data_IF_806884657659
#
_entry.id   IF_806884657659
#
_cell.length_a   1.000
_cell.length_b   1.000
_cell.length_c   1.000
_cell.angle_alpha   90.00
_cell.angle_beta   90.00
_cell.angle_gamma   90.00
#
_symmetry.space_group_name_H-M   'P 1'
#
loop_
_entity.id
_entity.type
_entity.pdbx_description
1 polymer ?
#
# COMPACT_ATOMS: atom_id res chain seq x y z
N UNK A 1 5.44 -11.97 11.99
CA UNK A 1 4.42 -10.73 11.85
C UNK A 1 4.49 -9.96 10.74
N UNK A 2 3.58 -9.49 9.80
CA UNK A 2 3.13 -9.03 8.74
C UNK A 2 3.72 -7.66 9.22
N UNK A 3 4.80 -6.94 9.83
CA UNK A 3 4.69 -5.82 10.29
C UNK A 3 6.05 -5.74 9.75
N UNK A 4 6.40 -3.71 9.45
CA UNK A 4 7.29 -3.11 9.02
C UNK A 4 8.08 -3.97 7.87
N UNK A 5 7.25 -4.15 6.39
CA UNK A 5 6.98 -4.83 5.45
C UNK A 5 5.74 -4.74 4.53
N UNK A 6 5.94 -4.44 3.02
CA UNK A 6 4.45 -4.78 2.28
C UNK A 6 4.59 -6.41 1.74
N UNK A 7 3.24 -6.46 2.27
CA UNK A 7 3.18 -8.03 1.86
C UNK A 7 2.71 -8.35 0.67
N UNK A 8 2.43 -8.86 -0.31
CA UNK A 8 1.50 -9.16 -1.56
C UNK A 8 0.25 -10.16 -1.37
N UNK A 9 -0.87 -9.40 -0.69
CA UNK A 9 -2.01 -9.85 -0.57
C UNK A 9 -2.38 -10.19 -1.81
N UNK A 10 -2.29 -9.31 -2.97
CA UNK A 10 -3.02 -9.98 -4.45
C UNK A 10 -2.62 -9.80 -5.62
N UNK A 11 -2.04 -10.18 -6.93
CA UNK A 11 -1.32 -10.21 -7.68
C UNK A 11 -2.01 -10.46 -9.03
N UNK A 12 -2.10 -9.79 -10.37
CA UNK A 12 -2.48 -10.23 -11.50
C UNK A 12 -1.88 -11.30 -12.42
N UNK A 13 -2.64 -11.96 -12.69
CA UNK A 13 -2.23 -13.38 -13.36
C UNK A 13 -1.36 -13.36 -14.18
N UNK A 14 -0.77 -12.15 -14.86
CA UNK A 14 0.09 -12.47 -15.68
C UNK A 14 1.60 -11.89 -14.81
N UNK A 15 1.75 -11.57 -13.53
CA UNK A 15 2.63 -11.40 -12.58
C UNK A 15 2.78 -12.86 -11.48
N UNK A 16 1.64 -13.74 -11.84
CA UNK A 16 1.26 -14.30 -10.61
C UNK A 16 2.26 -16.12 -10.98
N UNK A 17 2.31 -16.45 -9.43
CA UNK A 17 3.59 -17.15 -9.78
C UNK A 17 2.89 -18.77 -10.40
N UNK A 18 1.32 -18.61 -9.89
CA UNK A 18 0.83 -19.99 -10.47
C UNK A 18 0.69 -20.85 -9.40
N UNK A 19 1.54 -20.94 -8.13
CA UNK A 19 1.64 -21.96 -7.08
C UNK A 19 0.54 -21.34 -5.97
N UNK A 20 -0.24 -22.18 -5.56
CA UNK A 20 -1.43 -21.67 -4.49
C UNK A 20 -0.12 -22.36 -3.01
N UNK A 21 -0.90 -21.43 -1.77
CA UNK A 21 -0.43 -21.36 -0.07
C UNK A 21 -0.90 -20.13 0.43
N UNK A 22 -0.64 -20.48 1.53
CA UNK A 22 -1.20 -19.33 3.11
C UNK A 22 -0.03 -18.52 2.31
N UNK A 23 1.20 -18.06 1.60
CA UNK A 23 2.06 -16.72 1.53
C UNK A 23 2.10 -16.89 0.28
N UNK A 24 1.20 -17.54 -1.04
CA UNK A 24 1.13 -16.97 -1.81
C UNK A 24 -0.17 -16.14 -2.32
N UNK A 25 0.12 -14.64 -3.20
CA UNK A 25 -0.92 -13.92 -2.88
C UNK A 25 -2.39 -14.53 -3.88
N UNK A 26 -3.04 -13.81 -3.63
CA UNK A 26 -4.28 -14.21 -4.55
C UNK A 26 -4.22 -13.77 -6.00
N UNK A 27 -4.37 -14.83 -6.95
CA UNK A 27 -4.55 -14.07 -8.51
C UNK A 27 -5.69 -13.60 -8.45
N UNK A 28 -5.37 -12.65 -9.45
CA UNK A 28 -6.46 -11.79 -10.61
C UNK A 28 -6.32 -11.21 -11.27
N UNK A 29 -7.80 -11.16 -12.37
CA UNK A 29 -7.93 -11.03 -13.69
C UNK A 29 -8.31 -9.93 -13.95
N UNK A 30 -7.25 -8.75 -13.61
CA UNK A 30 -7.27 -7.53 -13.78
C UNK A 30 -5.29 -6.99 -13.64
N UNK A 31 -5.27 -5.97 -13.83
CA UNK A 31 -3.65 -5.41 -14.10
C UNK A 31 -3.53 -4.66 -13.15
N UNK A 32 -3.87 -5.06 -11.62
CA UNK A 32 -3.70 -4.73 -10.17
C UNK A 32 -2.60 -5.62 -9.56
N UNK A 33 -2.02 -5.04 -8.22
CA UNK A 33 -1.18 -5.42 -7.62
C UNK A 33 -1.76 -4.92 -6.42
N UNK A 34 -1.81 -5.90 -5.04
CA UNK A 34 -1.92 -5.00 -3.71
C UNK A 34 -1.68 -5.17 -2.55
N UNK A 35 -0.52 -4.98 -1.97
CA UNK A 35 0.68 -4.39 -1.20
C UNK A 35 -0.51 -4.27 0.09
N UNK A 36 -0.12 -5.03 1.84
CA UNK A 36 -0.98 -4.46 2.88
C UNK A 36 0.35 -4.56 3.54
N UNK A 37 0.44 -3.49 4.74
CA UNK A 37 1.42 -3.06 5.88
C UNK A 37 0.89 -2.74 6.97
N UNK A 38 1.40 -3.57 8.30
CA UNK A 38 1.42 -2.59 9.30
C UNK A 38 2.91 -1.99 10.03
N UNK A 39 3.15 -0.59 9.38
CA UNK A 39 4.12 -0.08 9.61
C UNK A 39 4.00 0.74 11.04
N UNK A 40 5.53 0.45 11.92
CA UNK A 40 5.65 1.06 12.95
C UNK A 40 6.08 2.72 13.06
N UNK A 41 5.66 3.92 13.90
CA UNK A 41 5.82 4.84 14.02
C UNK A 41 7.57 4.79 13.80
N UNK A 42 7.63 6.06 12.90
CA UNK A 42 9.16 6.23 12.03
C UNK A 42 9.78 5.16 11.06
N UNK A 43 8.88 4.22 10.70
CA UNK A 43 9.33 3.40 9.87
C UNK A 43 8.95 3.76 8.14
N UNK A 44 9.70 3.00 7.35
CA UNK A 44 9.28 3.25 6.06
C UNK A 44 9.05 2.08 5.38
N UNK A 45 8.70 1.84 4.17
CA UNK A 45 8.59 0.91 3.54
C UNK A 45 8.25 1.43 1.91
N UNK A 46 9.15 0.45 1.11
CA UNK A 46 8.97 1.30 -0.64
C UNK A 46 8.15 -0.15 -1.59
N UNK A 47 7.57 0.62 -2.14
CA UNK A 47 6.91 0.03 -3.24
C UNK A 47 7.34 0.29 -4.76
N UNK A 48 8.08 -0.70 -5.40
CA UNK A 48 8.38 -0.77 -6.42
C UNK A 48 7.66 -1.04 -7.46
N UNK A 49 6.93 -0.69 -8.27
CA UNK A 49 6.52 -0.43 -9.08
C UNK A 49 5.93 -1.81 -10.20
N UNK A 50 4.81 -2.77 -10.35
CA UNK A 50 4.54 -3.80 -11.11
C UNK A 50 4.94 -3.64 -12.53
N UNK A 51 5.19 -2.48 -13.04
CA UNK A 51 5.14 -2.67 -14.60
C UNK A 51 5.54 -1.19 -15.00
N UNK A 52 6.35 -1.19 -16.32
CA UNK A 52 6.39 -0.16 -17.11
C UNK A 52 5.28 0.70 -17.17
N UNK A 53 5.08 1.90 -17.51
CA UNK A 53 4.61 2.88 -18.28
C UNK A 53 4.15 3.33 -17.07
N UNK A 54 2.38 3.88 -17.45
CA UNK A 54 1.56 4.88 -16.19
C UNK A 54 1.29 3.64 -15.53
N UNK A 55 0.90 4.24 -14.17
CA UNK A 55 0.76 3.53 -13.15
C UNK A 55 -0.23 4.29 -11.76
N UNK A 56 -1.46 3.76 -11.45
CA UNK A 56 -1.86 4.61 -10.98
C UNK A 56 -1.96 3.97 -9.65
N UNK A 57 -0.93 4.74 -8.18
CA UNK A 57 -1.13 4.02 -7.45
C UNK A 57 -2.06 4.54 -6.05
N UNK A 58 -3.08 3.89 -5.36
CA UNK A 58 -4.19 4.08 -4.61
C UNK A 58 -3.39 3.62 -3.12
N UNK A 59 -3.22 4.77 -2.33
CA UNK A 59 -2.71 4.13 -0.34
C UNK A 59 -4.34 4.75 0.50
N UNK A 60 -4.33 3.69 1.04
CA UNK A 60 -5.73 3.82 2.31
C UNK A 60 -5.15 3.51 3.59
N UNK A 61 -5.34 4.54 4.58
CA UNK A 61 -4.79 4.16 5.30
C UNK A 61 -5.94 3.42 6.41
N UNK A 62 -6.25 2.39 6.91
CA UNK A 62 -7.20 1.68 7.59
C UNK A 62 -6.97 2.11 9.12
N UNK A 63 -8.86 2.39 9.66
CA UNK A 63 -9.05 3.04 10.64
C UNK A 63 -9.20 2.13 11.71
N UNK A 64 -8.11 2.18 12.73
CA UNK A 64 -8.57 1.32 14.00
C UNK A 64 -10.00 1.39 14.69
N UNK A 65 -11.10 2.27 14.18
CA UNK A 65 -11.69 2.40 15.27
C UNK A 65 -13.26 2.67 14.11
N UNK A 66 -14.12 3.31 14.85
CA UNK A 66 -15.35 3.51 13.98
C UNK A 66 -15.40 5.04 13.54
N UNK A 67 -14.67 5.48 13.95
CA UNK A 67 -14.70 7.09 13.80
C UNK A 67 -13.09 7.78 13.74
N UNK A 68 -12.18 8.40 13.09
CA UNK A 68 -11.38 8.97 12.81
C UNK A 68 -10.71 9.62 14.42
N UNK A 69 -9.54 9.33 15.00
CA UNK A 69 -9.17 10.05 15.96
C UNK A 69 -9.47 11.42 15.89
N UNK A 70 -9.58 12.24 16.87
CA UNK A 70 -9.83 13.80 17.23
C UNK A 70 -7.91 14.77 16.84
N UNK A 71 -6.83 13.77 17.62
CA UNK A 71 -5.72 14.00 17.06
C UNK A 71 -4.82 12.93 17.39
N UNK A 72 -3.46 12.67 17.17
CA UNK A 72 -2.64 11.92 16.91
C UNK A 72 -3.39 10.87 15.95
N UNK A 73 -2.73 9.43 16.55
CA UNK A 73 -3.22 8.08 15.89
C UNK A 73 -2.45 7.82 14.86
N UNK A 74 -2.58 7.20 13.78
CA UNK A 74 -2.00 6.59 12.60
C UNK A 74 -1.72 7.35 11.27
N UNK A 75 -0.64 7.91 11.10
CA UNK A 75 -0.29 8.68 10.07
C UNK A 75 0.58 8.50 9.13
N UNK A 76 0.36 8.32 7.66
CA UNK A 76 1.39 7.47 6.83
C UNK A 76 1.77 8.99 5.66
N UNK A 77 3.18 8.85 5.78
CA UNK A 77 3.16 10.43 4.62
C UNK A 77 3.63 10.12 3.14
N UNK A 78 3.46 10.11 1.78
CA UNK A 78 3.30 9.54 0.56
C UNK A 78 3.72 11.10 -0.55
N UNK A 79 4.98 10.99 -0.73
CA UNK A 79 5.53 12.48 -1.37
C UNK A 79 5.03 13.03 -0.65
N UNK A 80 4.66 14.29 -0.82
CA UNK A 80 4.51 15.39 -0.08
C UNK A 80 3.24 15.59 0.97
N UNK A 81 2.49 14.66 0.66
CA UNK A 81 0.44 14.65 1.25
C UNK A 81 0.86 13.51 2.74
N UNK A 82 0.06 13.75 3.69
CA UNK A 82 0.18 13.33 5.03
C UNK A 82 -1.04 12.54 4.83
N UNK A 83 -1.42 11.45 5.72
CA UNK A 83 -2.58 10.86 5.44
C UNK A 83 -2.65 10.29 6.62
N UNK A 84 -4.44 10.71 7.86
CA UNK A 84 -4.67 10.21 8.69
C UNK A 84 -5.72 8.34 8.50
N UNK A 85 -6.07 8.06 9.87
CA UNK A 85 -6.83 6.87 9.86
C UNK A 85 -8.21 7.26 8.62
N UNK A 86 -8.50 6.45 7.65
CA UNK A 86 -9.33 6.57 6.89
C UNK A 86 -9.27 7.92 5.85
N UNK A 87 -8.32 8.52 5.58
CA UNK A 87 -7.70 8.99 4.30
C UNK A 87 -7.26 8.00 3.54
N UNK A 88 -7.64 8.60 2.01
CA UNK A 88 -6.71 7.68 0.75
C UNK A 88 -6.31 8.86 -0.07
N UNK A 89 -5.57 8.27 -1.02
CA UNK A 89 -4.77 9.33 -1.75
C UNK A 89 -4.71 8.68 -3.06
N UNK A 90 -4.27 8.90 -4.45
CA UNK A 90 -3.72 8.33 -5.90
C UNK A 90 -2.76 9.37 -6.17
N UNK A 91 -1.39 8.23 -6.32
CA UNK A 91 -0.21 8.68 -6.90
C UNK A 91 -0.38 8.53 -8.28
N UNK A 92 -0.37 9.74 -8.93
CA UNK A 92 0.00 8.83 -10.69
C UNK A 92 1.68 8.81 -10.60
N UNK A 93 1.96 7.70 -10.96
CA UNK A 93 3.46 6.78 -11.26
C UNK A 93 3.73 6.98 -12.86
N UNK A 94 5.27 6.68 -13.08
CA UNK A 94 5.89 6.30 -13.84
C UNK A 94 6.67 4.87 -13.70
N UNK A 95 6.20 3.77 -14.07
CA UNK A 95 7.40 2.90 -14.09
C UNK A 95 8.61 2.89 -15.29
N UNK A 96 9.76 2.47 -15.29
CA UNK A 96 10.24 1.99 -14.24
C UNK A 96 10.62 3.11 -12.78
N UNK A 97 9.67 2.71 -11.36
CA UNK A 97 9.33 3.92 -10.60
C UNK A 97 9.25 3.11 -8.49
N UNK A 98 9.31 4.40 -8.06
CA UNK A 98 9.49 3.74 -6.52
C UNK A 98 8.20 4.39 -5.68
N UNK A 99 7.41 4.11 -4.81
CA UNK A 99 6.44 4.89 -4.16
C UNK A 99 7.14 4.67 -2.67
N UNK A 100 7.47 5.21 -2.19
CA UNK A 100 7.99 5.87 -0.60
C UNK A 100 6.87 6.02 0.34
N UNK A 101 6.33 5.36 1.71
CA UNK A 101 5.65 5.82 2.33
C UNK A 101 6.09 5.44 3.71
N UNK A 102 5.78 6.43 4.58
CA UNK A 102 6.58 6.86 5.72
C UNK A 102 5.51 7.07 7.05
N UNK A 103 5.71 5.92 8.22
CA UNK A 103 4.88 6.37 9.17
C UNK A 103 5.44 7.71 9.62
N UNK A 104 4.17 8.26 10.11
CA UNK A 104 4.61 10.06 10.86
C UNK A 104 3.89 10.18 11.50
N UNK A 105 2.87 8.94 11.92
CA UNK A 105 2.05 9.36 13.27
C UNK A 105 2.63 8.38 15.02
N UNK A 106 2.14 8.79 15.67
CA UNK A 106 2.35 8.34 17.08
C UNK A 106 2.15 6.61 17.43
N UNK A 107 0.96 6.16 16.73
CA UNK A 107 0.41 4.43 16.74
C UNK A 107 0.68 4.19 15.38
N UNK A 108 0.90 2.62 15.34
CA UNK A 108 1.36 1.75 14.32
C UNK A 108 0.23 1.85 12.90
N UNK A 109 0.65 2.55 12.12
CA UNK A 109 -0.37 2.62 10.60
C UNK A 109 -0.67 1.35 10.03
N UNK A 110 -1.52 0.72 9.81
CA UNK A 110 -2.13 0.07 9.05
C UNK A 110 -2.87 0.57 7.49
N UNK A 111 -2.12 0.44 6.38
CA UNK A 111 -2.57 0.52 5.15
C UNK A 111 -2.79 -0.88 4.00
N UNK A 112 -3.39 -0.41 3.00
CA UNK A 112 -3.44 -0.91 1.74
C UNK A 112 -3.22 0.08 0.74
N UNK A 113 -1.83 -0.79 0.04
CA UNK A 113 -1.53 -0.28 -1.26
C UNK A 113 -1.88 -0.72 -2.78
N UNK A 114 -2.48 -0.26 -3.57
CA UNK A 114 -2.41 -0.80 -5.01
C UNK A 114 -2.39 -0.55 -5.72
N UNK A 115 -1.26 -0.87 -6.82
CA UNK A 115 -1.00 -1.09 -8.01
C UNK A 115 -1.24 -0.94 -9.17
N UNK A 116 -2.27 0.02 -9.60
CA UNK A 116 -3.19 -0.10 -10.76
C UNK A 116 -2.77 0.29 -12.45
N UNK A 117 -2.68 -0.35 -13.36
CA UNK A 117 -2.55 0.12 -14.87
C UNK A 117 -3.74 0.97 -15.17
N UNK A 118 -4.38 2.08 -15.94
CA UNK A 118 -4.47 2.86 -16.71
C UNK A 118 -5.37 2.25 -17.79
N UNK A 119 -5.47 1.12 -17.55
CA UNK A 119 -6.24 0.71 -18.70
C UNK A 119 -7.84 0.22 -18.50
#
# INVERSE_FOLDING_TARGET
>A
MKSDKLVRIMESKDRHSGKEGATEPIEIYADVSMDASILSPGKKVVHELVKDGERNVYLHVVMSGKTQPKSGGARIRVGDVELGEGDGAFVKAMGPGKVEVESVGDKKAEFLLFDMGEE
#
